data_IF_899684024604
#
_entry.id   IF_899684024604
#
_cell.length_a   1.000
_cell.length_b   1.000
_cell.length_c   1.000
_cell.angle_alpha   90.00
_cell.angle_beta   90.00
_cell.angle_gamma   90.00
#
_symmetry.space_group_name_H-M   'P 1'
#
loop_
_entity.id
_entity.type
_entity.pdbx_description
1 polymer ?
#
# COMPACT_ATOMS: atom_id res chain seq x y z
N UNK A 1 39.39 7.61 6.67
CA UNK A 1 38.68 6.62 6.39
C UNK A 1 37.87 5.64 7.26
N UNK A 2 38.24 4.67 8.08
CA UNK A 2 37.70 4.23 8.84
C UNK A 2 36.65 4.75 10.01
N UNK A 3 37.32 5.83 10.41
CA UNK A 3 37.15 6.43 12.08
C UNK A 3 36.11 7.22 11.23
N UNK A 4 35.91 7.52 10.16
CA UNK A 4 34.89 8.45 9.87
C UNK A 4 33.58 8.02 9.07
N UNK A 5 33.87 6.73 8.18
CA UNK A 5 32.50 6.09 8.35
C UNK A 5 32.20 5.62 9.90
N UNK A 6 32.91 5.03 11.07
CA UNK A 6 32.20 5.02 12.22
C UNK A 6 31.52 6.32 12.76
N UNK A 7 31.94 7.37 12.92
CA UNK A 7 31.55 8.29 13.73
C UNK A 7 30.12 8.90 12.59
N UNK A 8 30.31 8.79 11.03
CA UNK A 8 29.12 8.80 10.75
C UNK A 8 27.90 7.98 10.83
N UNK A 9 28.20 6.73 10.85
CA UNK A 9 27.26 5.50 11.23
C UNK A 9 26.83 5.77 13.11
N UNK A 10 27.43 6.29 13.72
CA UNK A 10 27.23 6.77 15.00
C UNK A 10 26.20 8.02 15.22
N UNK A 11 25.94 8.91 13.91
CA UNK A 11 25.81 10.26 13.87
C UNK A 11 24.82 9.97 13.43
N UNK A 12 24.29 9.37 12.12
CA UNK A 12 22.93 8.85 11.69
C UNK A 12 22.19 7.47 12.87
N UNK A 13 22.72 6.71 13.55
CA UNK A 13 21.85 6.11 14.61
C UNK A 13 21.19 6.83 15.76
N UNK A 14 22.12 8.02 16.04
CA UNK A 14 21.87 8.92 17.24
C UNK A 14 20.36 10.24 16.45
N UNK A 15 20.65 10.05 15.38
CA UNK A 15 19.36 11.22 14.34
C UNK A 15 18.00 9.83 14.77
N UNK A 16 18.60 8.55 14.10
CA UNK A 16 17.37 7.78 14.17
C UNK A 16 16.40 7.40 15.52
N UNK A 17 17.53 7.49 16.40
CA UNK A 17 17.20 7.38 17.99
C UNK A 17 15.95 8.52 18.60
N UNK A 18 16.47 10.07 18.01
CA UNK A 18 15.94 10.86 18.58
C UNK A 18 14.40 10.95 17.76
N UNK A 19 14.55 10.93 16.50
CA UNK A 19 12.99 10.62 15.73
C UNK A 19 12.41 9.80 16.31
N UNK A 20 12.93 8.41 16.93
CA UNK A 20 12.01 7.86 17.38
C UNK A 20 11.54 7.89 18.97
N UNK A 21 12.10 7.89 19.39
CA UNK A 21 11.60 9.09 20.48
C UNK A 21 10.72 10.35 20.66
N UNK A 22 10.39 11.27 19.62
CA UNK A 22 9.87 11.47 19.55
C UNK A 22 8.56 11.12 19.44
N UNK A 23 8.59 10.44 18.47
CA UNK A 23 7.56 9.64 17.99
C UNK A 23 6.54 8.74 19.14
N UNK A 24 7.73 8.08 19.91
CA UNK A 24 7.09 7.31 20.95
C UNK A 24 6.43 8.17 22.29
N UNK A 25 6.84 9.72 22.16
CA UNK A 25 6.38 10.36 23.16
C UNK A 25 5.29 10.73 22.11
N UNK A 26 5.36 11.16 21.66
CA UNK A 26 3.37 11.84 20.69
C UNK A 26 2.70 10.99 20.54
N UNK A 27 3.03 9.36 20.84
CA UNK A 27 2.16 8.46 20.48
C UNK A 27 1.88 8.23 21.93
N UNK A 28 2.37 8.11 22.72
CA UNK A 28 1.97 7.65 24.46
C UNK A 28 1.51 8.99 24.86
N UNK A 29 1.75 9.80 24.64
CA UNK A 29 0.90 11.25 24.99
C UNK A 29 -0.41 11.29 24.12
N UNK A 30 -0.58 10.98 23.26
CA UNK A 30 -1.86 10.97 22.09
C UNK A 30 -2.74 9.70 23.39
N UNK A 31 -2.14 8.36 23.38
CA UNK A 31 -2.75 7.50 23.82
C UNK A 31 -3.46 7.76 25.10
N UNK A 32 -2.60 8.41 25.90
CA UNK A 32 -2.95 8.31 27.71
C UNK A 32 -4.59 9.68 26.98
N UNK A 33 -4.26 10.43 26.58
CA UNK A 33 -5.48 11.21 26.63
C UNK A 33 -6.10 11.39 25.07
N UNK A 34 -6.97 10.77 25.05
CA UNK A 34 -7.88 10.51 23.53
C UNK A 34 -8.40 12.12 23.38
N UNK A 35 -8.41 12.98 24.27
CA UNK A 35 -8.86 14.49 24.02
C UNK A 35 -7.70 15.60 23.74
N UNK A 36 -6.85 15.06 24.38
CA UNK A 36 -5.58 15.98 23.79
C UNK A 36 -5.55 16.54 22.76
N UNK A 37 -5.26 17.57 22.39
CA UNK A 37 -4.79 18.50 20.91
C UNK A 37 -3.49 19.14 21.31
N UNK A 38 -2.72 19.32 20.03
CA UNK A 38 -1.27 19.21 19.72
C UNK A 38 -1.10 20.64 19.15
N UNK A 39 -0.18 21.52 19.41
CA UNK A 39 -0.21 23.16 19.17
C UNK A 39 0.98 23.07 18.87
N UNK A 40 2.17 22.59 18.92
CA UNK A 40 3.58 22.61 18.87
C UNK A 40 3.68 21.26 17.92
N UNK A 41 3.58 21.33 16.36
CA UNK A 41 3.95 20.01 15.75
C UNK A 41 4.87 21.22 14.31
N UNK A 42 4.63 21.64 14.01
CA UNK A 42 5.12 22.24 13.13
C UNK A 42 6.76 22.59 12.91
N UNK A 43 7.44 23.22 14.14
CA UNK A 43 8.69 23.26 14.54
C UNK A 43 9.44 21.84 14.85
N UNK A 44 8.78 21.02 14.56
CA UNK A 44 9.27 19.18 14.27
C UNK A 44 9.40 18.82 13.58
N UNK A 45 8.54 19.17 12.44
CA UNK A 45 9.17 19.09 10.61
C UNK A 45 10.33 19.85 10.42
N UNK A 46 10.03 21.19 11.23
CA UNK A 46 11.90 21.45 10.14
C UNK A 46 13.02 21.26 10.93
N UNK A 47 12.82 20.08 11.93
CA UNK A 47 14.11 19.67 12.57
C UNK A 47 15.07 18.76 11.70
N UNK A 48 16.14 18.85 11.81
CA UNK A 48 17.53 18.44 10.64
C UNK A 48 17.37 16.72 10.78
N UNK A 49 17.10 16.11 11.83
CA UNK A 49 16.92 14.78 12.03
C UNK A 49 15.43 14.35 11.05
N UNK A 50 14.61 14.78 11.39
CA UNK A 50 13.43 14.32 11.09
C UNK A 50 13.19 15.07 9.48
N UNK A 51 13.89 15.92 9.02
CA UNK A 51 14.17 16.19 7.51
C UNK A 51 15.32 15.06 6.85
N UNK A 52 15.79 14.81 7.57
CA UNK A 52 17.44 13.93 7.25
C UNK A 52 16.78 12.24 7.06
N UNK A 53 15.58 12.17 8.28
CA UNK A 53 14.93 10.74 8.07
C UNK A 53 13.79 10.41 7.07
N UNK A 54 13.02 11.78 6.74
CA UNK A 54 12.40 11.75 5.33
C UNK A 54 12.86 11.99 4.61
N UNK A 55 14.14 12.57 4.26
CA UNK A 55 14.93 12.61 2.80
C UNK A 55 15.61 10.82 2.63
N UNK A 56 16.22 10.06 3.65
CA UNK A 56 16.17 8.78 3.60
C UNK A 56 15.04 7.89 3.22
N UNK A 57 13.66 7.90 3.59
CA UNK A 57 12.88 7.40 2.64
C UNK A 57 12.16 7.76 1.75
N UNK A 58 12.28 9.11 1.17
CA UNK A 58 12.33 9.56 0.02
C UNK A 58 13.49 9.23 -1.26
N UNK A 59 14.82 9.01 -1.04
CA UNK A 59 15.68 8.74 -1.51
C UNK A 59 15.68 7.04 -1.35
N UNK A 60 15.28 6.44 -1.21
CA UNK A 60 15.51 4.97 -1.26
C UNK A 60 14.19 4.87 -2.13
N UNK A 61 13.08 5.44 -2.14
CA UNK A 61 12.18 5.40 -3.21
C UNK A 61 12.43 5.26 -4.64
N UNK A 62 13.62 6.14 -5.04
CA UNK A 62 13.92 6.35 -6.35
C UNK A 62 12.56 7.07 -6.94
N UNK A 63 12.02 7.85 -6.89
CA UNK A 63 10.33 8.41 -7.13
C UNK A 63 11.58 9.54 -8.71
N UNK A 64 10.01 9.14 -9.47
CA UNK A 64 10.46 10.39 -10.77
C UNK A 64 10.10 11.61 -10.55
N UNK A 65 10.87 12.70 -10.92
CA UNK A 65 11.08 14.27 -10.82
C UNK A 65 9.59 14.92 -10.69
N UNK A 66 9.60 15.94 -10.39
CA UNK A 66 8.09 16.83 -9.95
C UNK A 66 8.20 17.45 -11.47
N UNK A 67 7.16 18.93 -11.35
CA UNK A 67 7.00 19.92 -12.02
C UNK A 67 8.46 20.42 -12.43
N UNK A 68 9.11 20.27 -11.03
CA UNK A 68 11.02 21.29 -11.27
C UNK A 68 11.74 20.76 -11.84
N UNK A 69 11.57 19.30 -12.25
CA UNK A 69 12.88 18.44 -12.85
C UNK A 69 13.75 18.37 -11.96
N UNK A 70 13.71 18.68 -10.93
CA UNK A 70 14.87 18.12 -9.87
C UNK A 70 14.47 16.70 -9.29
N UNK A 71 15.80 15.81 -9.45
CA UNK A 71 15.85 14.66 -9.47
C UNK A 71 16.70 14.18 -7.85
N UNK A 72 16.50 12.79 -7.29
CA UNK A 72 16.95 12.34 -6.45
C UNK A 72 18.17 12.53 -6.54
N UNK A 73 19.22 12.01 -8.20
CA UNK A 73 20.03 11.59 -8.70
C UNK A 73 21.06 13.21 -8.30
N UNK A 74 20.43 14.18 -9.17
CA UNK A 74 21.23 15.60 -8.96
C UNK A 74 20.98 16.18 -8.26
N UNK A 75 20.87 15.80 -6.47
CA UNK A 75 20.69 16.09 -5.04
C UNK A 75 21.71 15.75 -4.62
N UNK A 76 22.04 14.28 -4.77
CA UNK A 76 22.74 13.60 -4.46
C UNK A 76 24.32 13.56 -5.19
N UNK A 77 24.49 14.21 -6.62
CA UNK A 77 25.29 14.28 -7.21
C UNK A 77 26.62 15.31 -6.33
N UNK A 78 25.78 16.10 -5.78
CA UNK A 78 26.58 17.15 -4.52
C UNK A 78 27.63 16.15 -3.32
N UNK A 79 27.03 14.97 -3.27
CA UNK A 79 27.29 14.19 -2.02
C UNK A 79 26.57 14.63 -0.99
N UNK A 80 27.73 13.89 0.21
CA UNK A 80 26.37 14.47 1.36
C UNK A 80 26.27 15.93 1.54
N UNK A 81 27.44 16.74 1.44
CA UNK A 81 27.30 18.21 1.72
C UNK A 81 26.46 18.91 0.43
N UNK A 82 26.23 18.22 -0.65
CA UNK A 82 24.73 18.45 -1.51
C UNK A 82 23.40 17.82 -0.91
N UNK A 83 23.30 16.92 -0.38
CA UNK A 83 21.89 16.57 0.36
C UNK A 83 21.83 17.40 1.84
N UNK A 84 23.24 18.11 2.40
CA UNK A 84 23.05 19.06 4.00
C UNK A 84 22.42 20.10 3.42
N UNK A 85 23.13 20.83 2.32
CA UNK A 85 22.59 22.07 1.53
C UNK A 85 21.47 22.09 1.01
N UNK A 86 20.69 20.93 0.17
CA UNK A 86 19.58 20.57 -0.02
C UNK A 86 18.65 20.64 1.76
N UNK A 87 18.72 19.95 2.79
CA UNK A 87 17.87 19.83 3.51
C UNK A 87 18.21 20.75 4.28
N UNK A 88 19.25 22.23 4.32
CA UNK A 88 19.14 23.21 5.74
C UNK A 88 18.38 24.15 4.67
N UNK A 89 18.83 24.48 3.70
CA UNK A 89 17.41 25.09 2.86
C UNK A 89 16.54 24.88 3.02
N UNK A 90 15.17 23.52 3.22
CA UNK A 90 14.27 22.99 3.10
C UNK A 90 13.83 23.77 4.65
N UNK A 91 14.96 23.57 5.72
CA UNK A 91 14.96 23.55 7.14
C UNK A 91 14.70 25.17 7.56
N UNK A 92 15.74 26.37 6.82
CA UNK A 92 15.16 27.47 6.97
C UNK A 92 13.83 27.81 6.16
N UNK A 93 13.22 27.32 4.96
CA UNK A 93 12.67 27.88 4.56
C UNK A 93 10.95 27.66 5.15
N UNK A 94 10.74 26.38 5.82
CA UNK A 94 9.84 26.20 6.84
C UNK A 94 10.23 27.03 8.09
N UNK A 95 11.57 27.18 8.53
CA UNK A 95 11.20 28.06 9.90
C UNK A 95 11.31 29.52 9.88
N UNK A 96 11.41 30.30 8.44
CA UNK A 96 10.94 31.48 8.14
C UNK A 96 9.64 31.62 7.35
N UNK A 97 8.76 30.41 7.29
CA UNK A 97 7.58 30.22 7.00
C UNK A 97 7.84 30.77 5.22
N UNK A 98 8.22 30.45 4.60
CA UNK A 98 8.58 31.00 3.34
C UNK A 98 7.97 30.07 2.38
N UNK A 99 8.00 28.23 2.87
CA UNK A 99 7.95 27.48 2.00
C UNK A 99 6.43 27.35 1.27
N UNK A 100 6.58 27.11 -0.10
CA UNK A 100 4.91 27.02 -0.62
C UNK A 100 5.35 25.46 -1.82
N UNK A 101 4.12 24.81 -0.95
CA UNK A 101 4.12 23.23 -2.08
C UNK A 101 4.05 23.98 -3.57
N UNK A 102 5.00 23.14 -4.40
CA UNK A 102 4.47 22.98 -5.96
C UNK A 102 3.25 22.28 -6.26
N UNK A 103 2.59 22.95 -7.70
CA UNK A 103 1.70 21.91 -8.53
C UNK A 103 2.61 20.65 -8.68
N UNK A 104 1.18 19.97 -8.67
CA UNK A 104 1.79 18.18 -8.98
C UNK A 104 1.57 17.59 -10.31
N UNK A 105 2.88 17.46 -10.67
CA UNK A 105 2.89 16.91 -12.01
C UNK A 105 2.03 15.44 -12.23
N UNK A 106 0.85 15.59 -13.01
CA UNK A 106 0.09 14.70 -13.70
C UNK A 106 0.99 13.62 -14.53
N UNK A 107 0.96 12.42 -13.88
CA UNK A 107 1.12 11.12 -15.06
C UNK A 107 0.47 10.59 -15.00
N UNK A 108 -0.52 9.68 -16.02
CA UNK A 108 -1.55 8.89 -16.68
C UNK A 108 -0.73 7.30 -16.12
N UNK A 109 -1.06 6.55 -15.52
CA UNK A 109 -0.41 5.22 -15.30
C UNK A 109 -1.84 3.72 -15.53
N UNK A 110 -1.09 2.96 -16.55
CA UNK A 110 -2.41 1.98 -17.16
C UNK A 110 -2.69 1.23 -15.72
N UNK A 111 -3.92 1.23 -15.69
CA UNK A 111 -4.72 0.17 -14.60
C UNK A 111 -4.58 -1.56 -14.86
N UNK A 112 -3.36 -2.02 -14.10
CA UNK A 112 -3.63 -3.46 -13.82
C UNK A 112 -4.40 -4.26 -14.44
N UNK A 113 -4.73 -4.89 -15.62
CA UNK A 113 -5.73 -5.59 -15.96
C UNK A 113 -7.24 -5.07 -16.91
N UNK A 114 -7.05 -3.79 -17.05
CA UNK A 114 -8.01 -2.99 -17.52
C UNK A 114 -7.54 -2.10 -18.38
N UNK A 115 -7.06 -3.04 -20.21
CA UNK A 115 -6.89 -2.20 -20.86
C UNK A 115 -7.34 -1.07 -21.38
N UNK A 116 -6.53 0.01 -21.55
CA UNK A 116 -7.15 1.27 -22.15
C UNK A 116 -7.48 2.19 -21.27
N UNK A 117 -7.66 1.82 -19.92
CA UNK A 117 -7.80 2.77 -18.41
C UNK A 117 -6.43 2.86 -18.25
N UNK A 118 -7.03 4.21 -17.76
CA UNK A 118 -5.39 4.79 -16.57
C UNK A 118 -6.22 5.16 -15.60
N UNK A 119 -4.63 5.26 -14.34
CA UNK A 119 -4.86 6.07 -12.76
C UNK A 119 -4.05 7.11 -13.38
N UNK A 120 -4.98 8.09 -13.17
CA UNK A 120 -3.95 9.41 -13.13
C UNK A 120 -3.28 9.50 -11.37
N UNK A 121 -1.97 9.92 -11.43
CA UNK A 121 -1.03 9.90 -10.60
C UNK A 121 -0.50 11.49 -10.21
N UNK A 122 -0.39 12.25 -9.10
CA UNK A 122 0.23 13.47 -8.92
C UNK A 122 1.25 13.39 -8.49
N UNK A 123 2.98 13.52 -8.91
CA UNK A 123 3.93 13.74 -8.49
C UNK A 123 4.18 15.03 -7.84
N UNK A 124 4.83 15.34 -6.78
CA UNK A 124 4.56 16.13 -6.20
C UNK A 124 6.28 16.17 -6.11
N UNK A 125 7.49 17.93 -6.33
CA UNK A 125 8.61 17.63 -6.11
C UNK A 125 9.25 16.70 -5.13
N UNK A 126 10.78 16.45 -5.49
CA UNK A 126 11.36 16.01 -4.11
C UNK A 126 11.68 16.73 -2.74
N UNK A 127 11.71 18.35 -2.87
CA UNK A 127 11.40 19.09 -1.94
C UNK A 127 9.86 18.50 -1.54
N UNK A 128 8.82 18.56 -1.76
CA UNK A 128 7.56 18.28 -1.26
C UNK A 128 7.47 17.16 -0.67
N UNK A 129 7.94 16.00 -1.60
CA UNK A 129 7.91 14.75 -0.94
C UNK A 129 8.79 14.77 0.72
N UNK A 130 10.15 15.36 0.58
CA UNK A 130 10.63 15.74 2.02
C UNK A 130 9.50 16.35 3.38
N UNK A 131 9.36 17.35 2.61
CA UNK A 131 8.61 17.97 3.67
C UNK A 131 7.12 17.28 4.13
N UNK A 132 6.62 16.74 3.29
CA UNK A 132 5.40 15.62 3.29
C UNK A 132 5.76 14.63 3.97
N UNK A 133 7.01 13.94 3.83
CA UNK A 133 7.44 12.63 5.14
C UNK A 133 7.89 13.20 6.43
N UNK A 134 8.17 14.43 6.34
CA UNK A 134 8.74 14.93 8.05
C UNK A 134 7.46 15.09 8.48
N UNK A 135 6.53 15.84 8.31
CA UNK A 135 4.89 15.88 8.49
C UNK A 135 4.34 14.79 8.77
N UNK A 136 4.10 13.46 7.89
CA UNK A 136 4.13 12.10 8.50
C UNK A 136 4.73 11.31 9.24
N UNK A 137 5.75 11.79 9.57
CA UNK A 137 6.51 11.20 10.79
C UNK A 137 6.35 11.97 11.90
N UNK A 138 6.04 12.89 12.08
CA UNK A 138 5.44 13.77 13.24
C UNK A 138 3.63 13.25 13.46
N UNK A 139 2.96 13.75 12.80
CA UNK A 139 1.31 13.36 12.42
C UNK A 139 1.46 11.80 12.71
N UNK A 140 1.88 11.06 12.62
CA UNK A 140 1.35 9.38 12.31
C UNK A 140 1.22 8.72 13.82
N UNK A 141 2.27 9.26 14.76
CA UNK A 141 1.82 8.54 16.09
C UNK A 141 0.79 9.09 16.56
N UNK A 142 0.15 10.61 16.59
CA UNK A 142 -0.78 10.34 17.08
C UNK A 142 -2.07 10.41 16.35
N UNK A 143 -2.28 10.27 15.06
CA UNK A 143 -3.52 9.32 14.79
C UNK A 143 -3.63 7.89 14.99
N UNK A 144 -1.99 7.30 15.06
CA UNK A 144 -2.03 5.69 15.28
C UNK A 144 -2.54 5.47 16.14
N UNK A 145 -2.22 6.27 17.69
CA UNK A 145 -2.64 6.33 18.72
C UNK A 145 -4.83 5.86 18.89
N UNK A 146 -5.16 6.46 17.73
CA UNK A 146 -6.61 6.83 17.87
C UNK A 146 -7.08 5.22 16.89
N UNK A 147 -6.51 4.78 15.51
CA UNK A 147 -6.99 4.24 14.79
C UNK A 147 -7.19 3.19 15.39
N UNK A 148 -8.67 2.59 14.66
CA UNK A 148 -9.18 1.02 15.45
C UNK A 148 -8.21 0.01 14.78
N UNK A 149 -8.43 -1.41 15.34
CA UNK A 149 -7.80 -2.16 15.29
C UNK A 149 -8.39 -3.09 14.27
N UNK A 150 -9.57 -2.42 13.67
CA UNK A 150 -10.19 -2.99 12.63
C UNK A 150 -9.60 -2.95 11.03
N UNK A 151 -8.81 -1.35 11.12
CA UNK A 151 -7.99 -0.97 9.81
C UNK A 151 -6.37 -1.41 9.93
N UNK A 152 -5.95 -1.52 8.63
CA UNK A 152 -5.21 -2.51 8.41
C UNK A 152 -4.28 -1.73 7.58
N UNK A 153 -4.46 -1.43 6.75
CA UNK A 153 -3.77 -0.09 5.58
C UNK A 153 -3.10 1.03 5.93
N UNK A 154 -2.33 0.92 5.00
CA UNK A 154 -0.72 1.65 5.43
C UNK A 154 -0.62 2.36 6.61
N UNK A 155 -1.00 1.57 8.06
CA UNK A 155 -0.30 1.49 8.83
C UNK A 155 1.07 0.70 9.43
N UNK A 156 1.85 1.54 10.59
CA UNK A 156 2.66 0.74 10.94
C UNK A 156 2.22 -0.32 11.43
N UNK A 157 3.44 -1.40 11.71
CA UNK A 157 3.04 -2.62 12.09
C UNK A 157 1.63 -3.47 11.84
N UNK A 158 1.11 -2.75 10.94
CA UNK A 158 -0.11 -3.72 10.29
C UNK A 158 0.05 -4.38 9.01
N UNK A 159 -0.44 -5.46 8.66
CA UNK A 159 -0.10 -5.66 7.51
C UNK A 159 -2.02 -6.62 6.78
N UNK A 160 -1.60 -6.57 5.35
CA UNK A 160 -2.64 -7.35 4.88
C UNK A 160 -2.84 -9.11 5.09
N UNK A 161 -2.25 -9.30 5.62
CA UNK A 161 -1.84 -10.62 6.33
C UNK A 161 -2.86 -10.80 7.30
N UNK A 162 -3.04 -9.71 8.36
CA UNK A 162 -3.10 -9.61 9.38
C UNK A 162 -5.02 -9.41 9.07
N UNK A 163 -5.39 -8.49 8.30
CA UNK A 163 -6.81 -7.94 7.52
C UNK A 163 -7.47 -9.48 7.16
N UNK A 164 -6.36 -10.49 6.45
CA UNK A 164 -7.08 -11.70 5.75
C UNK A 164 -7.13 -12.96 7.02
N UNK A 165 -6.48 -12.51 8.45
CA UNK A 165 -7.11 -13.42 9.19
C UNK A 165 -7.81 -12.69 10.09
N UNK A 166 -8.48 -11.93 9.98
CA UNK A 166 -9.61 -11.43 10.56
C UNK A 166 -10.93 -12.03 9.92
N UNK A 167 -10.93 -12.04 8.55
CA UNK A 167 -11.81 -12.59 8.22
C UNK A 167 -11.84 -13.48 7.91
N UNK A 168 -10.85 -14.37 8.24
CA UNK A 168 -10.36 -15.87 8.16
C UNK A 168 -11.29 -16.39 9.41
N UNK A 169 -10.64 -15.57 10.45
CA UNK A 169 -11.66 -15.61 11.95
C UNK A 169 -12.94 -15.84 12.05
N UNK A 170 -13.22 -14.46 11.30
CA UNK A 170 -14.82 -14.07 11.34
C UNK A 170 -15.86 -15.26 10.82
N UNK A 171 -15.59 -15.46 9.64
CA UNK A 171 -16.09 -16.12 8.67
C UNK A 171 -16.29 -17.58 9.33
N UNK A 172 -14.57 -18.43 10.03
CA UNK A 172 -15.13 -19.65 10.58
C UNK A 172 -16.14 -19.81 11.96
N UNK A 173 -16.19 -18.90 12.64
CA UNK A 173 -16.88 -18.44 13.51
C UNK A 173 -18.23 -18.26 12.78
N UNK A 174 -19.35 -18.59 11.97
CA UNK A 174 -20.40 -18.09 11.69
C UNK A 174 -20.87 -16.96 11.10
N UNK A 175 -19.84 -15.92 10.76
CA UNK A 175 -20.37 -14.67 9.35
C UNK A 175 -20.21 -15.42 8.21
N UNK A 176 -21.69 -15.65 7.80
CA UNK A 176 -21.36 -15.90 6.33
C UNK A 176 -21.64 -15.38 5.53
N UNK A 177 -22.40 -14.07 5.73
CA UNK A 177 -23.01 -13.04 4.92
C UNK A 177 -21.62 -11.75 4.98
N UNK A 178 -21.57 -11.51 3.66
CA UNK A 178 -20.11 -10.22 3.23
C UNK A 178 -20.80 -9.89 2.59
N UNK A 179 -20.48 -8.16 3.18
CA UNK A 179 -20.45 -7.44 2.36
C UNK A 179 -19.13 -6.91 2.15
N UNK A 180 -18.81 -6.83 0.38
CA UNK A 180 -17.85 -6.78 -0.36
C UNK A 180 -17.91 -5.37 -0.97
N UNK A 181 -17.36 -4.10 -0.45
CA UNK A 181 -17.50 -3.06 -0.71
C UNK A 181 -16.39 -2.15 -1.28
N UNK A 182 -16.18 -1.08 -2.18
CA UNK A 182 -15.19 -0.27 -2.54
C UNK A 182 -15.79 1.41 -2.95
N UNK A 183 -15.18 2.20 -2.13
CA UNK A 183 -15.47 3.27 -2.05
C UNK A 183 -15.26 4.14 -3.63
N UNK A 184 -16.09 4.73 -4.30
CA UNK A 184 -15.68 5.23 -5.35
C UNK A 184 -14.99 6.39 -5.50
N UNK A 185 -13.96 6.52 -5.98
CA UNK A 185 -13.25 7.57 -6.18
C UNK A 185 -12.65 8.04 -4.91
N UNK A 186 -12.18 7.48 -4.00
CA UNK A 186 -12.31 7.79 -2.07
C UNK A 186 -10.77 8.89 -2.32
N UNK A 187 -9.49 8.79 -2.61
CA UNK A 187 -8.46 9.73 -2.87
C UNK A 187 -8.92 11.05 -3.36
N UNK A 188 -10.11 10.92 -4.69
CA UNK A 188 -9.93 12.20 -5.47
C UNK A 188 -11.48 12.85 -5.43
N UNK A 189 -12.20 12.47 -4.19
CA UNK A 189 -13.27 12.70 -3.57
C UNK A 189 -14.10 13.09 -2.17
N UNK A 190 -13.07 12.99 -1.34
CA UNK A 190 -12.74 13.21 0.01
C UNK A 190 -12.84 14.30 -0.21
N UNK A 191 -13.50 15.41 0.84
CA UNK A 191 -14.35 16.89 0.57
C UNK A 191 -12.78 17.01 1.61
N UNK A 192 -12.47 18.21 1.60
CA UNK A 192 -11.17 18.78 2.40
C UNK A 192 -11.12 19.86 3.48
N UNK A 193 -12.85 19.74 3.68
CA UNK A 193 -13.52 20.63 5.04
C UNK A 193 -13.53 19.47 5.91
N UNK A 194 -14.07 18.34 5.52
CA UNK A 194 -14.75 17.70 6.46
C UNK A 194 -13.41 16.60 6.93
N UNK A 195 -12.37 16.29 5.63
CA UNK A 195 -10.93 15.98 6.53
C UNK A 195 -10.30 16.51 7.47
N UNK A 196 -10.16 17.80 6.63
CA UNK A 196 -9.46 19.35 7.78
C UNK A 196 -10.16 19.08 9.29
N UNK A 197 -11.66 18.78 9.24
CA UNK A 197 -12.59 19.04 10.61
C UNK A 197 -11.99 17.56 11.06
N UNK A 198 -11.50 16.05 10.87
CA UNK A 198 -10.75 15.22 11.77
C UNK A 198 -9.56 15.36 12.15
N UNK A 199 -9.14 15.94 10.99
CA UNK A 199 -7.52 16.53 11.43
C UNK A 199 -7.59 17.41 12.51
N UNK A 200 -8.51 18.88 12.61
CA UNK A 200 -8.55 19.63 13.79
C UNK A 200 -9.19 18.57 15.30
N UNK A 201 -9.86 17.80 15.03
CA UNK A 201 -9.86 17.04 16.18
C UNK A 201 -8.65 16.85 17.51
N UNK A 202 -7.35 16.57 16.54
CA UNK A 202 -5.77 16.25 17.18
C UNK A 202 -4.90 17.73 17.70
N UNK A 203 -5.23 17.84 16.04
CA UNK A 203 -4.23 19.31 15.88
C UNK A 203 -4.92 20.48 15.89
N UNK A 204 -4.33 21.75 16.74
CA UNK A 204 -4.44 23.20 16.71
C UNK A 204 -3.51 23.55 16.63
N UNK A 205 -2.14 23.27 16.18
CA UNK A 205 -1.02 24.37 15.39
C UNK A 205 -1.39 24.60 13.93
N UNK A 206 -1.40 25.82 14.21
CA UNK A 206 -2.35 26.78 13.21
C UNK A 206 -0.97 26.50 11.78
N UNK A 207 0.03 26.37 12.01
CA UNK A 207 1.02 26.10 11.06
C UNK A 207 1.29 24.72 10.27
N UNK A 208 0.72 24.45 10.88
CA UNK A 208 0.60 22.46 10.44
C UNK A 208 -0.67 22.46 9.56
N UNK A 209 -1.84 22.94 10.00
CA UNK A 209 -2.55 23.46 9.54
C UNK A 209 -2.94 23.91 8.24
N UNK A 210 -2.11 25.10 8.27
CA UNK A 210 -1.72 25.30 6.79
C UNK A 210 -1.10 24.85 5.65
N UNK A 211 -0.02 24.18 6.80
CA UNK A 211 0.65 23.38 5.51
C UNK A 211 -0.11 22.31 4.61
N UNK A 212 -0.72 21.68 5.71
CA UNK A 212 -1.62 20.46 5.09
C UNK A 212 -2.72 20.95 4.15
N UNK A 213 -3.29 22.13 4.61
CA UNK A 213 -4.10 22.76 3.32
C UNK A 213 -3.31 23.17 2.02
N UNK A 214 -2.63 23.77 1.95
CA UNK A 214 -1.50 24.16 1.28
C UNK A 214 -1.24 23.17 0.44
N UNK A 215 -0.99 21.95 0.81
CA UNK A 215 -1.04 20.27 -0.12
C UNK A 215 -2.33 20.21 -0.46
N UNK A 216 -3.09 19.86 -0.28
CA UNK A 216 -4.61 20.03 -0.41
C UNK A 216 -5.11 20.83 -1.95
N UNK A 217 -4.67 22.23 -1.92
CA UNK A 217 -4.80 23.07 -2.57
C UNK A 217 -3.75 23.26 -3.50
N UNK A 218 -3.39 22.72 -3.61
CA UNK A 218 -1.61 22.64 -4.44
C UNK A 218 -1.30 22.71 -6.16
N UNK A 219 -2.39 22.18 -6.33
CA UNK A 219 -3.22 22.00 -7.95
C UNK A 219 -2.61 20.73 -8.21
N UNK A 220 -2.95 21.06 -9.55
CA UNK A 220 -2.47 19.68 -10.55
C UNK A 220 -2.05 20.58 -11.82
N UNK A 221 -0.67 20.17 -12.26
CA UNK A 221 0.22 20.43 -13.75
C UNK A 221 -0.39 19.39 -14.68
N UNK A 222 -1.07 19.55 -15.73
CA UNK A 222 -1.22 18.62 -16.77
C UNK A 222 -1.46 19.45 -18.09
N UNK A 223 -0.80 19.01 -18.86
CA UNK A 223 -0.84 19.43 -20.55
C UNK A 223 -0.65 21.07 -20.72
N UNK A 224 0.55 21.48 -19.59
CA UNK A 224 0.93 22.96 -19.62
C UNK A 224 0.42 24.00 -18.97
N UNK A 225 -0.48 23.62 -18.20
CA UNK A 225 -1.76 24.00 -17.70
C UNK A 225 -1.94 23.71 -15.97
N UNK A 226 -2.15 24.58 -14.88
CA UNK A 226 -2.44 24.05 -13.66
C UNK A 226 -4.03 24.59 -13.07
N UNK A 227 -4.16 23.68 -12.94
CA UNK A 227 -5.45 23.61 -12.11
C UNK A 227 -5.48 23.08 -10.74
N UNK A 228 -6.82 23.69 -10.09
CA UNK A 228 -6.60 23.51 -8.77
C UNK A 228 -7.36 22.42 -8.22
N UNK A 229 -7.40 22.28 -7.05
CA UNK A 229 -7.89 20.76 -6.44
C UNK A 229 -8.82 21.16 -5.69
N UNK A 230 -10.47 21.30 -5.61
CA UNK A 230 -11.43 21.60 -4.51
C UNK A 230 -11.82 20.29 -3.60
N UNK A 231 -11.32 19.17 -3.98
CA UNK A 231 -11.32 17.89 -3.59
C UNK A 231 -10.35 16.96 -3.46
N UNK A 232 -10.31 15.77 -2.54
CA UNK A 232 -9.43 14.85 -2.79
C UNK A 232 -7.89 14.68 -1.96
N UNK A 233 -7.29 14.24 -1.70
CA UNK A 233 -6.01 13.78 -1.75
C UNK A 233 -5.15 13.24 -2.85
N UNK A 234 -3.90 14.04 -3.14
CA UNK A 234 -3.50 13.58 -4.01
C UNK A 234 -2.07 12.56 -4.05
N UNK A 235 -3.06 11.58 -5.08
CA UNK A 235 -2.62 10.35 -5.65
C UNK A 235 -0.85 10.24 -5.59
N UNK A 236 -0.25 9.58 -4.92
CA UNK A 236 1.53 9.57 -4.92
C UNK A 236 2.03 10.58 -3.60
N UNK A 237 1.10 10.90 -3.27
CA UNK A 237 1.88 12.39 -2.22
C UNK A 237 2.37 10.97 -0.98
N UNK A 238 3.55 11.29 -0.22
CA UNK A 238 3.60 10.60 0.81
C UNK A 238 2.84 10.37 1.98
N UNK A 239 2.06 11.89 2.22
CA UNK A 239 1.16 11.88 3.59
C UNK A 239 -0.36 11.56 3.08
N UNK A 240 -0.80 11.24 2.03
CA UNK A 240 -2.24 11.36 1.45
C UNK A 240 -2.68 9.84 2.05
N UNK A 241 -2.16 8.69 2.12
CA UNK A 241 -2.45 7.18 2.88
C UNK A 241 -2.96 7.49 4.00
N UNK A 242 -1.92 8.78 5.35
CA UNK A 242 -2.40 8.94 6.52
C UNK A 242 -3.75 9.94 6.63
N UNK A 243 -3.60 10.80 5.77
CA UNK A 243 -4.90 11.69 5.25
C UNK A 243 -5.99 10.95 5.18
N UNK A 244 -6.00 10.14 4.06
CA UNK A 244 -7.11 9.21 3.98
C UNK A 244 -7.74 8.21 4.78
N UNK A 245 -6.63 7.74 5.68
CA UNK A 245 -6.88 6.92 7.34
C UNK A 245 -7.53 7.88 8.17
N UNK A 246 -6.77 8.91 8.31
CA UNK A 246 -7.61 9.95 9.25
C UNK A 246 -9.43 9.89 8.90
N UNK A 247 -9.10 10.68 7.36
CA UNK A 247 -11.08 10.43 7.19
C UNK A 247 -11.85 9.50 7.28
N UNK A 248 -11.17 8.65 6.47
CA UNK A 248 -12.04 7.31 6.92
C UNK A 248 -12.25 6.80 8.44
N UNK A 249 -11.26 7.07 9.37
CA UNK A 249 -11.65 6.47 10.84
C UNK A 249 -13.12 7.07 11.12
N UNK A 250 -13.79 7.56 10.79
CA UNK A 250 -15.20 7.92 11.26
C UNK A 250 -16.04 6.61 11.06
N UNK A 251 -15.77 6.05 9.53
CA UNK A 251 -16.18 4.42 9.40
C UNK A 251 -15.63 3.49 10.39
N UNK A 252 -14.56 3.69 11.17
CA UNK A 252 -14.18 2.89 12.08
C UNK A 252 -15.10 2.80 13.28
N UNK A 253 -15.39 4.65 13.94
CA UNK A 253 -15.74 5.03 14.91
C UNK A 253 -17.33 4.50 14.63
N UNK A 254 -18.08 4.74 13.82
CA UNK A 254 -18.83 4.59 13.63
C UNK A 254 -19.64 3.12 13.75
N UNK A 255 -18.42 2.10 13.03
CA UNK A 255 -18.49 0.63 13.24
C UNK A 255 -18.43 0.42 15.01
N UNK A 256 -17.67 0.39 15.58
CA UNK A 256 -17.33 0.69 17.04
C UNK A 256 -18.98 0.88 17.45
N UNK A 257 -19.76 1.27 17.23
CA UNK A 257 -21.17 1.80 17.91
C UNK A 257 -21.83 0.69 17.32
N UNK A 258 -21.66 -0.20 15.89
CA UNK A 258 -22.70 -0.77 15.58
C UNK A 258 -21.98 -2.31 15.48
N UNK A 259 -20.92 -2.56 16.11
CA UNK A 259 -19.90 -4.13 16.17
C UNK A 259 -20.71 -5.34 16.62
N UNK A 260 -22.26 -5.09 17.20
CA UNK A 260 -22.84 -6.18 16.84
C UNK A 260 -23.76 -6.42 15.48
N UNK A 261 -23.77 -5.86 14.49
CA UNK A 261 -24.00 -5.93 13.15
C UNK A 261 -22.67 -7.47 12.71
N UNK A 262 -21.84 -7.30 13.11
CA UNK A 262 -20.54 -8.12 12.68
C UNK A 262 -19.31 -7.61 12.57
N UNK A 263 -18.26 -8.22 11.84
CA UNK A 263 -16.87 -7.83 11.91
C UNK A 263 -16.50 -6.92 10.77
N UNK A 264 -16.10 -5.57 10.51
CA UNK A 264 -15.46 -4.99 9.75
C UNK A 264 -13.84 -4.94 9.84
N UNK A 265 -13.36 -5.33 8.57
CA UNK A 265 -12.13 -5.32 8.32
C UNK A 265 -12.11 -4.49 6.84
N UNK A 266 -11.53 -3.42 7.62
CA UNK A 266 -10.77 -1.94 6.14
C UNK A 266 -9.47 -2.08 5.99
N UNK A 267 -9.08 -1.87 4.72
CA UNK A 267 -7.89 -1.67 4.33
C UNK A 267 -7.37 -0.62 3.18
N UNK A 268 -7.05 0.50 4.23
CA UNK A 268 -7.64 2.11 3.71
C UNK A 268 -8.76 2.24 2.91
N UNK A 269 -9.16 2.24 1.56
CA UNK A 269 -10.28 2.68 0.98
C UNK A 269 -11.26 1.14 0.83
N UNK A 270 -10.60 -0.03 0.79
CA UNK A 270 -11.17 -1.20 0.21
C UNK A 270 -11.15 -2.26 1.87
N UNK A 271 -12.19 -2.42 1.67
CA UNK A 271 -12.92 -3.04 3.08
C UNK A 271 -14.21 -3.84 3.10
N UNK A 272 -14.61 -5.39 3.77
CA UNK A 272 -15.35 -5.92 4.07
C UNK A 272 -15.87 -6.17 5.35
N UNK A 273 -17.32 -6.31 5.49
CA UNK A 273 -18.06 -6.70 6.59
C UNK A 273 -18.78 -8.14 6.05
N UNK A 274 -18.28 -8.52 7.30
CA UNK A 274 -18.86 -10.16 7.69
C UNK A 274 -20.31 -10.21 9.05
N UNK A 275 -21.45 -10.69 8.35
CA UNK A 275 -22.15 -10.96 9.40
C UNK A 275 -22.98 -12.54 8.90
N UNK A 276 -23.42 -12.36 10.23
CA UNK A 276 -24.47 -13.73 10.25
C UNK A 276 -25.59 -14.28 9.36
N UNK A 277 -26.15 -12.36 8.80
CA UNK A 277 -27.37 -12.65 8.12
C UNK A 277 -27.31 -11.65 7.16
N UNK A 278 -28.17 -11.98 5.83
CA UNK A 278 -28.22 -11.08 4.76
C UNK A 278 -29.12 -9.51 5.48
N UNK A 279 -29.95 -9.54 5.89
CA UNK A 279 -30.31 -8.20 6.84
C UNK A 279 -29.34 -7.60 7.32
N UNK A 280 -28.53 -8.16 8.06
CA UNK A 280 -27.74 -7.34 8.85
C UNK A 280 -26.72 -6.91 8.19
N UNK A 281 -26.29 -7.63 6.70
CA UNK A 281 -25.22 -7.03 5.71
C UNK A 281 -26.04 -6.12 4.83
N UNK A 282 -27.54 -5.51 4.63
CA UNK A 282 -27.99 -4.84 4.38
C UNK A 282 -27.72 -3.53 5.35
N UNK A 283 -28.04 -4.03 6.42
CA UNK A 283 -27.81 -2.93 7.52
C UNK A 283 -26.79 -1.90 7.86
N UNK A 284 -25.57 -3.40 7.82
CA UNK A 284 -23.69 -2.50 7.97
C UNK A 284 -24.12 -1.89 6.13
N UNK A 285 -24.42 -1.87 5.18
CA UNK A 285 -24.03 -1.17 4.10
C UNK A 285 -24.90 0.19 4.20
N UNK A 286 -26.21 0.32 4.89
CA UNK A 286 -26.70 1.30 4.67
C UNK A 286 -26.13 2.49 5.66
N UNK A 287 -25.65 1.86 7.19
CA UNK A 287 -25.18 2.69 8.12
C UNK A 287 -23.63 3.16 7.51
N UNK A 288 -22.72 2.57 6.73
CA UNK A 288 -21.91 2.81 5.80
C UNK A 288 -22.04 4.10 4.93
N UNK A 289 -23.34 4.15 4.18
CA UNK A 289 -23.69 4.80 3.12
C UNK A 289 -23.71 6.12 3.71
N UNK A 290 -24.59 5.79 4.98
CA UNK A 290 -24.71 7.48 6.08
C UNK A 290 -23.79 8.12 6.38
N UNK A 291 -22.91 7.69 6.91
CA UNK A 291 -20.84 7.76 7.57
C UNK A 291 -20.44 8.19 6.43
N UNK A 292 -20.24 7.91 5.07
CA UNK A 292 -19.96 8.58 4.08
C UNK A 292 -20.22 9.90 3.23
N UNK A 293 -21.49 9.81 3.45
CA UNK A 293 -22.26 10.99 2.80
C UNK A 293 -21.47 12.66 3.62
N UNK A 294 -21.28 12.33 4.64
CA UNK A 294 -20.28 13.43 5.90
C UNK A 294 -18.98 13.69 5.77
N UNK A 295 -18.98 12.69 4.61
CA UNK A 295 -17.30 12.91 3.59
C UNK A 295 -17.69 13.16 2.24
N UNK A 296 -18.74 13.05 1.97
CA UNK A 296 -18.48 13.63 0.52
C UNK A 296 -18.33 12.43 -0.59
N UNK A 297 -18.01 11.43 0.38
CA UNK A 297 -18.30 9.83 -0.36
C UNK A 297 -19.57 8.99 -0.67
N UNK A 298 -19.47 8.02 -1.31
CA UNK A 298 -20.54 7.21 -1.82
C UNK A 298 -19.28 5.60 -2.40
N UNK A 299 -20.29 4.68 -1.76
CA UNK A 299 -20.17 3.10 -2.24
C UNK A 299 -20.33 2.95 -4.13
N UNK A 300 -19.13 2.57 -4.41
CA UNK A 300 -19.03 2.21 -5.89
C UNK A 300 -20.04 1.37 -6.37
N UNK A 301 -21.18 1.35 -6.84
CA UNK A 301 -22.58 0.61 -7.46
C UNK A 301 -22.19 -0.59 -7.58
N UNK A 302 -21.20 -0.84 -8.70
CA UNK A 302 -21.24 -1.82 -9.34
C UNK A 302 -20.31 -2.94 -8.66
N UNK A 303 -19.50 -2.22 -7.91
CA UNK A 303 -18.20 -3.26 -6.70
C UNK A 303 -19.40 -3.49 -5.48
N UNK A 304 -19.80 -3.35 -5.34
CA UNK A 304 -20.68 -3.25 -3.86
C UNK A 304 -21.29 -4.35 -4.05
N UNK A 305 -21.33 -5.17 -3.28
CA UNK A 305 -22.26 -6.84 -3.32
C UNK A 305 -22.03 -7.29 -2.40
N UNK A 306 -23.37 -8.44 -1.57
CA UNK A 306 -23.44 -9.08 -0.29
C UNK A 306 -23.14 -10.41 -1.33
N UNK A 307 -22.39 -11.23 -0.25
CA UNK A 307 -21.70 -12.56 -0.59
C UNK A 307 -22.33 -13.61 0.09
N UNK A 308 -23.05 -14.45 -0.40
CA UNK A 308 -23.26 -15.69 0.57
C UNK A 308 -22.22 -16.81 0.70
N UNK A 309 -21.94 -17.13 1.72
CA UNK A 309 -20.77 -18.16 1.37
C UNK A 309 -20.88 -19.31 2.09
N UNK A 310 -22.12 -19.64 2.74
CA UNK A 310 -22.93 -20.72 3.08
C UNK A 310 -22.90 -22.08 2.50
N UNK A 311 -23.04 -21.91 1.16
CA UNK A 311 -23.60 -23.13 -0.08
C UNK A 311 -21.85 -23.30 -0.14
N UNK A 312 -20.67 -22.40 -0.12
CA UNK A 312 -19.39 -22.40 -0.66
C UNK A 312 -19.42 -22.47 -2.50
N UNK A 313 -20.47 -22.13 -2.68
CA UNK A 313 -20.64 -21.66 -4.33
C UNK A 313 -19.84 -20.31 -4.98
N UNK A 314 -20.15 -19.44 -3.95
CA UNK A 314 -20.27 -18.26 -4.10
C UNK A 314 -18.29 -17.86 -2.98
N UNK A 315 -18.08 -16.82 -3.53
CA UNK A 315 -16.99 -16.19 -3.22
C UNK A 315 -16.63 -14.43 -3.34
N UNK A 316 -15.55 -13.85 -2.64
CA UNK A 316 -15.16 -12.80 -2.96
C UNK A 316 -13.65 -12.43 -2.77
N UNK A 317 -13.10 -11.57 -3.38
CA UNK A 317 -12.03 -10.78 -4.19
C UNK A 317 -11.65 -9.91 -2.58
N UNK A 318 -10.31 -10.24 -1.77
CA UNK A 318 -9.77 -9.01 -1.25
C UNK A 318 -8.58 -9.09 -1.13
N UNK A 319 -7.97 -8.19 -0.95
CA UNK A 319 -6.73 -7.70 -1.24
C UNK A 319 -5.75 -8.59 -2.10
N UNK A 320 -6.32 -9.06 -3.01
CA UNK A 320 -5.82 -10.13 -4.22
C UNK A 320 -5.95 -11.80 -3.86
N UNK A 321 -6.53 -12.47 -2.91
CA UNK A 321 -7.25 -13.40 -2.52
C UNK A 321 -8.47 -13.66 -2.91
N UNK A 322 -8.86 -14.61 -3.83
CA UNK A 322 -9.90 -14.91 -3.48
C UNK A 322 -10.52 -15.88 -2.08
N UNK A 323 -11.65 -15.70 -1.72
CA UNK A 323 -12.30 -16.28 -0.38
C UNK A 323 -13.43 -16.96 -0.51
N UNK A 324 -13.47 -18.02 -0.29
CA UNK A 324 -14.75 -19.02 -0.37
C UNK A 324 -14.52 -19.86 0.44
N UNK A 325 -16.20 -20.75 1.03
CA UNK A 325 -15.64 -21.71 2.01
C UNK A 325 -15.67 -23.34 1.35
N UNK A 326 -15.22 -23.86 1.41
CA UNK A 326 -14.92 -25.34 0.53
C UNK A 326 -14.95 -26.43 2.35
N UNK A 327 -15.44 -27.76 1.46
CA UNK A 327 -16.15 -28.83 2.90
C UNK A 327 -14.48 -29.38 2.98
N UNK A 328 -14.57 -29.28 4.30
CA UNK A 328 -13.49 -29.91 5.19
C UNK A 328 -13.13 -31.64 4.73
N UNK A 329 -12.47 -31.86 4.98
CA UNK A 329 -11.75 -33.46 4.66
C UNK A 329 -11.93 -34.07 5.58
N UNK A 330 -12.07 -33.76 6.84
CA UNK A 330 -12.43 -34.43 7.66
C UNK A 330 -13.54 -34.81 8.49
N UNK A 331 -14.86 -33.95 7.59
CA UNK A 331 -16.69 -34.08 7.95
C UNK A 331 -17.04 -32.76 7.82
N UNK A 332 -18.36 -33.16 7.90
CA UNK A 332 -19.12 -32.06 7.49
C UNK A 332 -19.08 -30.64 7.43
N UNK A 333 -18.39 -30.06 7.86
CA UNK A 333 -18.00 -28.52 8.17
C UNK A 333 -17.34 -27.94 7.12
N UNK A 334 -17.49 -26.67 6.51
CA UNK A 334 -17.17 -25.59 5.69
C UNK A 334 -16.52 -24.72 6.39
N UNK A 335 -15.05 -24.39 6.35
CA UNK A 335 -13.96 -23.41 6.17
C UNK A 335 -13.35 -22.73 5.52
N UNK A 336 -13.40 -21.33 5.51
CA UNK A 336 -12.91 -20.57 4.86
C UNK A 336 -11.44 -20.76 4.22
N UNK A 337 -11.43 -21.18 2.99
CA UNK A 337 -10.47 -21.11 2.23
C UNK A 337 -9.48 -19.43 1.51
N UNK A 338 -8.09 -19.52 1.18
CA UNK A 338 -8.43 -18.27 0.16
C UNK A 338 -6.71 -18.63 -0.28
N UNK A 339 -7.02 -18.07 -1.40
CA UNK A 339 -6.18 -18.37 -2.83
C UNK A 339 -6.10 -17.13 -3.65
N UNK A 340 -4.79 -17.43 -4.15
CA UNK A 340 -4.64 -16.12 -5.47
C UNK A 340 -5.87 -15.57 -6.18
N UNK A 341 -6.50 -14.97 -6.67
CA UNK A 341 -7.28 -14.37 -7.32
C UNK A 341 -7.40 -14.53 -8.65
N UNK A 342 -8.17 -14.35 -9.24
CA UNK A 342 -8.02 -14.82 -10.84
C UNK A 342 -7.76 -13.49 -11.51
N UNK A 343 -7.69 -12.33 -11.18
CA UNK A 343 -6.98 -11.11 -11.24
C UNK A 343 -5.39 -11.52 -11.14
N UNK A 344 -4.96 -11.64 -9.53
CA UNK A 344 -3.45 -11.67 -9.59
C UNK A 344 -2.93 -12.57 -10.44
N UNK A 345 -3.57 -14.00 -10.61
CA UNK A 345 -3.14 -15.20 -11.24
C UNK A 345 -2.75 -14.64 -13.00
N UNK A 346 -3.66 -13.57 -13.07
CA UNK A 346 -3.66 -12.88 -14.48
C UNK A 346 -2.25 -12.15 -14.42
N UNK A 347 -2.09 -11.21 -13.62
CA UNK A 347 -1.30 -10.17 -12.86
C UNK A 347 0.16 -10.65 -13.41
N UNK A 348 0.63 -11.93 -12.46
CA UNK A 348 1.79 -12.46 -12.68
C UNK A 348 2.27 -13.60 -13.89
N UNK A 349 1.21 -13.97 -14.48
CA UNK A 349 1.32 -14.24 -15.77
C UNK A 349 1.98 -13.22 -16.68
N UNK A 350 1.18 -12.14 -16.98
CA UNK A 350 1.72 -11.18 -18.04
C UNK A 350 3.07 -10.39 -16.87
N UNK A 351 3.56 -10.59 -16.05
CA UNK A 351 4.90 -10.06 -15.62
C UNK A 351 5.42 -11.27 -16.36
N UNK A 352 5.56 -12.54 -16.33
CA UNK A 352 6.03 -13.61 -16.54
C UNK A 352 6.21 -13.70 -17.98
N UNK A 353 5.37 -13.74 -19.03
CA UNK A 353 5.37 -13.09 -20.15
C UNK A 353 6.32 -12.20 -20.48
N UNK A 354 6.55 -11.16 -20.12
CA UNK A 354 7.19 -9.77 -20.35
C UNK A 354 8.64 -10.50 -20.21
N UNK A 355 8.94 -10.91 -18.89
CA UNK A 355 10.66 -11.30 -19.18
C UNK A 355 10.53 -12.76 -19.91
N UNK A 356 10.02 -13.03 -20.46
CA UNK A 356 10.28 -14.50 -20.98
C UNK A 356 9.75 -13.88 -22.31
N UNK A 357 9.72 -13.09 -23.13
CA UNK A 357 9.65 -13.09 -24.39
C UNK A 357 10.19 -13.00 -25.58
N UNK A 358 9.93 -13.21 -26.58
CA UNK A 358 10.93 -13.94 -27.60
C UNK A 358 12.52 -12.63 -27.86
N UNK A 359 12.12 -11.68 -27.73
CA UNK A 359 12.75 -10.64 -28.06
C UNK A 359 14.28 -10.71 -26.89
N UNK A 360 14.06 -11.43 -25.95
CA UNK A 360 15.01 -12.05 -25.20
C UNK A 360 15.46 -13.07 -25.14
N UNK A 361 15.62 -13.55 -26.32
CA UNK A 361 16.26 -14.93 -26.73
C UNK A 361 17.59 -14.63 -26.95
N UNK A 362 18.37 -13.28 -27.40
CA UNK A 362 19.73 -13.07 -27.18
C UNK A 362 20.20 -13.01 -26.06
N UNK A 363 19.71 -12.89 -25.11
CA UNK A 363 20.19 -12.64 -23.68
C UNK A 363 20.90 -13.54 -22.78
N UNK A 364 21.30 -14.04 -21.85
CA UNK A 364 22.00 -15.29 -21.18
C UNK A 364 20.59 -15.29 -20.13
N UNK A 365 20.51 -16.53 -20.46
CA UNK A 365 19.21 -17.19 -19.91
C UNK A 365 19.34 -17.06 -18.35
N UNK A 366 20.74 -17.42 -17.76
CA UNK A 366 20.67 -17.21 -16.39
C UNK A 366 20.22 -15.50 -15.83
N UNK A 367 20.52 -14.27 -16.60
CA UNK A 367 20.33 -13.53 -16.30
C UNK A 367 18.56 -13.35 -16.41
N UNK A 368 17.98 -13.76 -17.10
CA UNK A 368 16.73 -13.76 -17.74
C UNK A 368 16.19 -14.72 -16.52
N UNK A 369 16.58 -15.26 -15.53
CA UNK A 369 15.93 -15.91 -14.87
C UNK A 369 15.94 -15.48 -13.58
N UNK A 370 17.26 -14.59 -13.15
CA UNK A 370 17.82 -13.97 -12.10
C UNK A 370 16.17 -12.53 -11.73
N UNK A 371 16.19 -12.27 -12.92
CA UNK A 371 14.85 -11.50 -12.71
C UNK A 371 13.55 -11.89 -12.82
N UNK A 372 13.29 -13.10 -13.75
CA UNK A 372 12.24 -13.80 -13.21
C UNK A 372 12.27 -14.40 -11.44
N UNK A 373 13.05 -15.12 -11.07
CA UNK A 373 13.29 -14.89 -9.47
C UNK A 373 12.63 -14.13 -8.34
N UNK A 374 13.31 -12.92 -9.23
CA UNK A 374 12.69 -12.02 -7.56
C UNK A 374 11.08 -11.50 -7.94
N UNK A 375 10.40 -11.89 -9.19
CA UNK A 375 9.35 -11.86 -9.59
C UNK A 375 8.06 -12.73 -8.99
N UNK A 376 9.06 -13.76 -9.05
CA UNK A 376 8.82 -15.27 -8.05
C UNK A 376 8.59 -15.23 -6.85
N UNK A 377 9.65 -14.86 -6.27
CA UNK A 377 10.03 -14.75 -4.60
C UNK A 377 8.78 -13.47 -4.38
N UNK A 378 8.77 -12.16 -4.93
CA UNK A 378 8.17 -11.49 -3.98
C UNK A 378 6.36 -11.88 -4.53
N UNK A 379 6.36 -12.55 -4.92
CA UNK A 379 4.34 -12.79 -5.64
C UNK A 379 4.20 -14.12 -4.15
N UNK A 380 5.52 -15.18 -4.29
CA UNK A 380 5.44 -16.19 -3.40
C UNK A 380 5.20 -15.80 -2.30
N UNK A 381 6.13 -14.83 -2.05
CA UNK A 381 6.16 -14.98 -0.62
C UNK A 381 5.08 -13.72 -0.04
N UNK A 382 4.00 -13.31 -1.19
CA UNK A 382 2.76 -12.31 -0.67
C UNK A 382 1.67 -13.74 -0.21
N UNK A 383 1.47 -14.85 -1.48
CA UNK A 383 0.35 -15.69 -1.70
C UNK A 383 1.09 -16.78 -1.11
N UNK A 384 1.67 -16.81 0.14
CA UNK A 384 2.45 -18.68 0.45
C UNK A 384 1.29 -18.98 1.95
N UNK A 385 1.08 -17.79 2.17
CA UNK A 385 -0.54 -17.70 3.43
C UNK A 385 -1.42 -17.96 3.32
N UNK A 386 -1.83 -18.78 2.28
CA UNK A 386 -3.03 -19.14 2.08
C UNK A 386 -3.07 -20.67 0.90
N UNK A 387 -4.63 -21.07 0.88
CA UNK A 387 -4.68 -22.43 0.37
C UNK A 387 -3.86 -22.26 -0.93
N UNK A 388 -2.44 -22.16 -1.70
CA UNK A 388 -1.94 -21.60 -2.96
C UNK A 388 -1.50 -22.74 -3.33
N UNK A 389 -1.62 -23.62 -3.25
CA UNK A 389 -0.32 -25.35 -3.48
C UNK A 389 -0.84 -25.39 -5.11
N UNK A 390 -1.90 -25.04 -5.44
CA UNK A 390 -2.49 -25.32 -6.69
C UNK A 390 -2.55 -24.41 -7.52
N UNK A 391 -2.40 -23.20 -7.09
CA UNK A 391 -2.16 -21.84 -8.23
C UNK A 391 -0.83 -21.27 -8.48
N UNK A 392 0.35 -22.26 -7.18
CA UNK A 392 1.57 -21.94 -7.12
C UNK A 392 1.58 -23.59 -8.41
N UNK A 393 1.63 -24.32 -8.38
CA UNK A 393 1.55 -25.55 -9.35
C UNK A 393 1.53 -24.97 -10.97
N UNK A 394 0.13 -24.48 -10.86
CA UNK A 394 -0.36 -23.76 -12.24
C UNK A 394 0.72 -22.77 -12.87
N UNK A 395 1.37 -21.66 -11.84
CA UNK A 395 2.49 -20.99 -11.96
C UNK A 395 3.70 -21.36 -12.52
N UNK A 396 4.23 -22.68 -11.82
CA UNK A 396 5.49 -23.61 -12.09
C UNK A 396 5.37 -24.14 -13.28
N UNK A 397 4.19 -24.79 -13.43
CA UNK A 397 3.93 -24.97 -14.99
C UNK A 397 4.13 -24.20 -16.12
N UNK A 398 3.15 -23.06 -15.54
CA UNK A 398 3.40 -21.82 -17.00
C UNK A 398 4.55 -20.98 -17.04
N UNK A 399 6.16 -20.80 -16.23
CA UNK A 399 7.34 -20.55 -15.71
C UNK A 399 7.98 -21.98 -16.99
N UNK A 400 7.76 -22.87 -16.74
CA UNK A 400 8.43 -23.60 -17.47
C UNK A 400 8.24 -23.51 -18.65
N UNK A 401 7.01 -23.73 -19.15
CA UNK A 401 6.68 -23.90 -20.41
C UNK A 401 7.14 -22.09 -21.23
N UNK A 402 7.52 -21.52 -20.35
CA UNK A 402 7.76 -20.03 -21.14
C UNK A 402 9.30 -20.22 -21.21
N UNK A 403 9.70 -20.26 -20.42
CA UNK A 403 11.33 -20.30 -20.21
C UNK A 403 11.70 -22.03 -21.63
N UNK A 404 11.31 -23.31 -21.61
CA UNK A 404 11.44 -23.33 -22.17
C UNK A 404 11.33 -23.18 -24.00
N UNK A 405 10.17 -22.15 -23.88
CA UNK A 405 9.73 -21.76 -25.40
C UNK A 405 11.21 -21.01 -25.84
N UNK A 406 11.30 -19.92 -24.59
CA UNK A 406 12.58 -19.27 -25.16
C UNK A 406 14.08 -19.74 -24.90
N UNK A 407 13.93 -20.76 -24.44
CA UNK A 407 15.23 -21.40 -24.85
C UNK A 407 15.70 -22.53 -26.21
N UNK A 408 14.34 -22.73 -26.48
CA UNK A 408 13.79 -23.36 -27.96
C UNK A 408 14.02 -22.44 -28.94
N UNK A 409 13.93 -21.10 -29.20
CA UNK A 409 14.40 -19.66 -29.86
C UNK A 409 15.27 -19.93 -29.79
N UNK A 410 16.30 -19.78 -28.51
CA UNK A 410 17.65 -19.46 -28.37
C UNK A 410 18.85 -20.38 -29.25
N UNK A 411 18.25 -21.17 -28.69
CA UNK A 411 19.10 -22.25 -29.27
C UNK A 411 18.80 -23.11 -30.70
N UNK A 412 17.61 -23.00 -31.49
CA UNK A 412 17.10 -23.20 -32.49
C UNK A 412 16.62 -24.73 -32.65
N UNK A 413 16.14 -25.20 -31.29
CA UNK A 413 15.39 -26.72 -30.97
C UNK A 413 14.74 -26.63 -31.47
N UNK A 414 14.22 -27.69 -32.40
CA UNK A 414 13.03 -28.25 -32.97
C UNK A 414 11.94 -28.69 -32.09
N UNK A 415 10.53 -28.33 -31.90
CA UNK A 415 9.68 -28.57 -31.14
C UNK A 415 9.40 -29.74 -30.62
N UNK A 416 9.76 -30.98 -31.14
CA UNK A 416 9.60 -32.12 -30.78
C UNK A 416 10.39 -32.67 -29.78
N UNK A 417 12.20 -31.62 -29.96
CA UNK A 417 12.97 -31.83 -28.87
C UNK A 417 12.79 -31.02 -27.53
N UNK A 418 12.19 -30.74 -27.43
CA UNK A 418 11.85 -29.14 -26.41
C UNK A 418 11.59 -29.53 -24.96
N UNK A 419 10.47 -30.85 -24.79
CA UNK A 419 10.37 -31.46 -23.95
C UNK A 419 11.23 -31.79 -23.17
N UNK A 420 11.84 -33.00 -23.80
CA UNK A 420 13.45 -33.95 -23.65
C UNK A 420 14.55 -33.18 -23.01
N UNK A 421 14.88 -32.02 -23.88
CA UNK A 421 15.83 -30.56 -24.02
C UNK A 421 15.70 -30.13 -22.26
N UNK A 422 14.66 -29.61 -22.37
CA UNK A 422 14.39 -28.48 -21.14
C UNK A 422 13.50 -28.57 -20.35
N UNK A 423 13.55 -29.58 -19.55
CA UNK A 423 12.70 -30.20 -18.37
C UNK A 423 12.78 -29.54 -17.20
N UNK A 424 12.42 -30.16 -16.09
CA UNK A 424 12.23 -30.25 -14.66
C UNK A 424 13.95 -30.13 -14.64
N UNK A 425 14.10 -31.20 -14.62
CA UNK A 425 16.16 -31.35 -13.84
C UNK A 425 16.92 -29.88 -14.70
N UNK A 426 16.59 -29.60 -16.29
CA UNK A 426 17.28 -28.22 -16.58
C UNK A 426 17.03 -27.22 -16.33
N UNK A 427 15.80 -27.24 -15.18
CA UNK A 427 15.07 -25.64 -15.20
C UNK A 427 15.77 -25.51 -13.00
N UNK A 428 16.03 -26.67 -13.04
CA UNK A 428 16.78 -26.64 -11.59
C UNK A 428 18.12 -26.32 -11.98
N UNK A 429 18.73 -27.21 -12.57
CA UNK A 429 20.28 -26.21 -13.10
C UNK A 429 20.33 -24.97 -13.47
N UNK A 430 19.56 -24.10 -13.87
CA UNK A 430 19.04 -22.89 -14.34
C UNK A 430 18.99 -21.99 -13.13
N UNK A 431 18.56 -22.53 -11.67
CA UNK A 431 18.12 -22.26 -10.23
C UNK A 431 17.18 -20.93 -10.66
N UNK A 432 15.94 -21.75 -11.09
CA UNK A 432 15.13 -21.31 -10.92
C UNK A 432 13.81 -21.25 -9.49
N UNK A 433 13.44 -20.39 -9.51
CA UNK A 433 12.77 -20.34 -7.71
C UNK A 433 11.17 -20.94 -8.53
N UNK A 434 11.01 -22.19 -7.20
CA UNK A 434 9.73 -22.63 -7.36
C UNK A 434 9.41 -22.27 -6.13
N UNK A 435 7.70 -22.28 -6.59
CA UNK A 435 6.70 -21.88 -5.75
C UNK A 435 5.85 -22.78 -4.71
N UNK A 436 5.59 -24.08 -5.61
CA UNK A 436 5.47 -25.06 -5.02
C UNK A 436 6.37 -26.04 -3.91
N UNK A 437 5.07 -26.45 -2.71
CA UNK A 437 6.04 -26.45 -1.20
C UNK A 437 6.28 -25.16 -0.40
N UNK A 438 5.86 -24.25 -1.26
CA UNK A 438 6.13 -23.26 -0.01
C UNK A 438 5.19 -22.26 0.43
N UNK A 439 4.10 -22.92 0.49
CA UNK A 439 2.81 -22.64 1.14
C UNK A 439 3.53 -22.92 2.62
N UNK A 440 2.96 -21.97 3.47
CA UNK A 440 2.64 -21.30 5.27
C UNK A 440 1.87 -21.50 5.94
N UNK A 441 1.49 -22.10 7.15
CA UNK A 441 0.53 -20.98 7.92
C UNK A 441 0.77 -19.95 8.35
N UNK A 442 0.30 -18.82 8.31
CA UNK A 442 -0.27 -17.33 8.79
C UNK A 442 0.52 -17.73 10.26
N UNK A 443 1.25 -17.09 10.61
CA UNK A 443 1.57 -16.79 12.30
C UNK A 443 2.14 -15.66 12.57
N UNK A 444 0.92 -14.64 13.48
CA UNK A 444 1.08 -13.10 13.68
C UNK A 444 2.83 -13.23 14.45
N UNK A 445 3.74 -12.46 13.34
CA UNK A 445 4.96 -11.59 14.36
C UNK A 445 4.74 -11.47 15.77
N UNK A 446 5.41 -11.81 16.76
CA UNK A 446 5.11 -11.78 17.90
C UNK A 446 5.78 -10.33 18.14
N UNK A 447 4.52 -9.71 18.84
CA UNK A 447 4.98 -8.46 19.03
C UNK A 447 5.62 -7.92 19.99
#
# INVERSE_FOLDING_TARGET
MSAELSARAISETEKVDKVRALQRVLYRSAKQDPTRRFHALYDKVARSDILWRAWVEVARNQGAPGIDGVTIASIEDGGTDGVKVFLDGLAAALTDKTYRPKPLRRVHIPKPGKPGQTRPLGIPTVADRVVMSAAKIVLEPIFEADFSPVSFGFRPKRSAHQALEAIRVAANRGANWVLDADIKACFDEIDHAALMGQVERRVVDRQMLKLLRSWLRAGVFEGGLVSDTESGTPQGSPISPLLANIALHVIDEAWAKAASLGTLVRYADDFVVLTTSRSRAEEAKRRIEEVLVGLGLRLHPDKTRIVNLTGGKDGFDFLGFHHRKIPSRFGGRRYLSKWPSDRAMASIRAKIRDRTSRHLASRELRHVVAELNAVLRGWGAYFRYGNSNRKFHVIDSFVHWRLSKLASVKYATRFRLRASRFNYAWLTELGIYRLVGKVRRWEPAHA
#
